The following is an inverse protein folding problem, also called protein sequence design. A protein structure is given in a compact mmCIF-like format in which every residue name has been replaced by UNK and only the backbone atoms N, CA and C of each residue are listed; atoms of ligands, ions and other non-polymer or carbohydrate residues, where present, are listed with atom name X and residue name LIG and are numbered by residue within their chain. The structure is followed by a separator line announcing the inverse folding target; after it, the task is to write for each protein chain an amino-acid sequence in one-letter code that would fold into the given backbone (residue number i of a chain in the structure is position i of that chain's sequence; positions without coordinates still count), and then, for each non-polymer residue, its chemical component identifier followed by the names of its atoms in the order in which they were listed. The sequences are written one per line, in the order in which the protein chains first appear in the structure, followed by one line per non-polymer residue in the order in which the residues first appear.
data_IF_555667797870
#
_entry.id   IF_555667797870
#
_cell.length_a   1.000
_cell.length_b   1.000
_cell.length_c   1.000
_cell.angle_alpha   90.00
_cell.angle_beta   90.00
_cell.angle_gamma   90.00
#
_symmetry.space_group_name_H-M   'P 1'
#
loop_
_entity.id
_entity.type
_entity.pdbx_description
1 polymer ?
#
# COMPACT_ATOMS: atom_id res chain seq x y z
N UNK A 1 25.57 1.55 26.01
CA UNK A 1 25.17 1.42 24.61
C UNK A 1 25.73 -0.45 24.03
N UNK A 2 25.97 -1.47 25.18
CA UNK A 2 26.33 -2.69 24.25
C UNK A 2 24.93 -3.19 24.79
N UNK A 3 24.31 -3.19 25.94
CA UNK A 3 23.39 -4.01 26.63
C UNK A 3 21.96 -4.01 26.00
N UNK A 4 21.84 -2.88 25.26
CA UNK A 4 20.49 -2.65 24.57
C UNK A 4 20.80 -3.41 23.07
N UNK A 5 21.62 -3.98 22.61
CA UNK A 5 22.22 -5.33 20.99
C UNK A 5 21.62 -5.95 21.77
N UNK A 6 22.01 -6.76 23.39
CA UNK A 6 22.11 -7.71 23.53
C UNK A 6 20.54 -8.02 24.15
N UNK A 7 19.84 -7.26 24.49
CA UNK A 7 18.44 -7.35 25.06
C UNK A 7 17.73 -7.89 23.92
N UNK A 8 17.70 -7.16 22.55
CA UNK A 8 16.94 -6.86 21.28
C UNK A 8 16.98 -8.39 20.73
N UNK A 9 18.42 -8.98 20.58
CA UNK A 9 18.51 -10.36 19.86
C UNK A 9 17.63 -11.36 21.20
N UNK A 10 17.89 -11.24 22.17
CA UNK A 10 17.37 -12.14 23.45
C UNK A 10 15.75 -12.36 23.36
N UNK A 11 15.13 -10.84 22.78
CA UNK A 11 13.40 -10.84 22.45
C UNK A 11 13.48 -11.74 21.59
N UNK A 12 14.08 -11.44 20.64
CA UNK A 12 13.58 -11.81 19.17
C UNK A 12 14.04 -13.36 19.19
N UNK A 13 15.04 -13.87 19.90
CA UNK A 13 15.22 -15.45 19.89
C UNK A 13 14.21 -15.86 20.62
N UNK A 14 13.65 -15.50 21.67
CA UNK A 14 12.36 -15.65 22.34
C UNK A 14 11.08 -15.18 21.56
N UNK A 15 10.80 -14.57 21.00
CA UNK A 15 9.82 -14.55 19.72
C UNK A 15 10.02 -15.49 18.82
N UNK A 16 10.68 -15.89 18.72
CA UNK A 16 11.49 -17.10 17.31
C UNK A 16 10.69 -18.56 18.00
N UNK A 17 10.93 -19.05 19.27
CA UNK A 17 10.80 -20.02 19.60
C UNK A 17 9.46 -19.87 20.10
N UNK A 18 9.02 -19.05 20.66
CA UNK A 18 7.14 -19.12 20.58
C UNK A 18 6.44 -19.07 19.47
N UNK A 19 6.65 -18.76 18.40
CA UNK A 19 6.30 -19.33 17.13
C UNK A 19 6.25 -20.85 17.00
N UNK A 20 7.89 -21.53 17.47
CA UNK A 20 7.85 -22.77 17.06
C UNK A 20 7.13 -23.73 17.84
N UNK A 21 6.52 -23.16 19.39
CA UNK A 21 5.96 -23.53 19.80
C UNK A 21 4.39 -23.55 19.66
N UNK A 22 4.11 -22.43 18.64
CA UNK A 22 2.96 -22.50 19.00
C UNK A 22 2.20 -23.81 18.00
N UNK A 23 1.19 -24.44 18.70
CA UNK A 23 0.45 -25.65 18.36
C UNK A 23 -1.03 -25.15 17.76
N UNK A 24 -1.50 -23.94 17.95
CA UNK A 24 -2.42 -23.65 17.68
C UNK A 24 -3.09 -23.46 15.78
N UNK A 25 -4.59 -23.57 16.04
CA UNK A 25 -4.83 -23.84 14.71
C UNK A 25 -4.83 -22.28 14.05
N UNK A 26 -3.91 -21.35 14.23
CA UNK A 26 -3.64 -19.51 13.99
C UNK A 26 -3.15 -19.83 12.76
N UNK A 27 -3.14 -18.59 12.15
CA UNK A 27 -2.36 -17.69 10.71
C UNK A 27 -1.76 -16.57 11.54
N UNK A 28 -0.48 -16.71 11.66
CA UNK A 28 0.48 -15.97 12.01
C UNK A 28 0.75 -14.98 10.79
N UNK A 29 0.57 -13.31 11.05
CA UNK A 29 0.58 -13.08 10.00
C UNK A 29 1.80 -11.71 10.51
N UNK A 30 3.15 -11.09 9.84
CA UNK A 30 4.33 -9.70 10.38
C UNK A 30 3.83 -9.10 8.86
N UNK A 31 4.11 -7.93 9.41
CA UNK A 31 4.36 -7.02 8.45
C UNK A 31 5.61 -5.57 8.85
N UNK A 32 6.51 -5.96 7.81
CA UNK A 32 7.54 -4.98 7.83
C UNK A 32 8.01 -4.01 6.73
N UNK A 33 8.42 -2.82 6.82
CA UNK A 33 8.72 -1.75 5.66
C UNK A 33 10.48 -1.70 5.73
N UNK A 34 10.98 -2.45 6.62
CA UNK A 34 12.42 -2.81 6.60
C UNK A 34 12.93 -4.01 6.90
N UNK A 35 12.73 -5.07 5.52
CA UNK A 35 12.90 -6.11 5.85
C UNK A 35 14.77 -6.64 6.64
N UNK A 36 15.81 -5.31 5.62
CA UNK A 36 16.90 -5.55 6.16
C UNK A 36 17.49 -5.60 7.53
N UNK A 37 17.35 -4.92 8.16
CA UNK A 37 16.91 -5.05 9.53
C UNK A 37 16.82 -6.03 10.78
N UNK A 38 16.02 -6.80 9.85
CA UNK A 38 15.56 -8.33 10.41
C UNK A 38 16.66 -9.42 10.47
N UNK A 39 17.15 -10.46 11.71
CA UNK A 39 17.62 -11.20 11.08
C UNK A 39 16.79 -12.56 10.17
N UNK A 40 18.12 -12.69 9.36
CA UNK A 40 17.75 -13.98 8.19
C UNK A 40 17.39 -15.30 8.64
N UNK A 41 17.40 -15.20 10.26
CA UNK A 41 16.57 -16.78 10.54
C UNK A 41 15.16 -16.29 10.92
N UNK A 42 14.34 -15.59 10.62
CA UNK A 42 13.12 -14.83 10.75
C UNK A 42 12.54 -15.42 10.65
N UNK A 43 12.58 -15.15 8.47
CA UNK A 43 12.23 -15.59 7.52
C UNK A 43 11.77 -16.73 6.98
N UNK A 44 13.08 -17.80 8.04
CA UNK A 44 12.72 -19.13 7.48
C UNK A 44 11.72 -20.01 8.74
N UNK A 45 11.35 -18.89 9.43
CA UNK A 45 10.02 -19.42 10.40
C UNK A 45 8.55 -18.94 10.07
N UNK A 46 8.73 -18.27 8.93
CA UNK A 46 7.44 -18.24 8.25
C UNK A 46 7.23 -19.09 6.81
N UNK A 47 6.58 -19.28 6.33
CA UNK A 47 5.90 -21.07 5.43
C UNK A 47 5.86 -20.01 3.93
N UNK A 48 5.43 -18.19 3.92
CA UNK A 48 5.50 -17.32 2.96
C UNK A 48 5.94 -16.29 3.35
N UNK A 49 7.17 -15.74 2.41
CA UNK A 49 7.31 -14.31 2.44
C UNK A 49 6.54 -13.78 1.34
N UNK A 50 5.81 -12.91 1.45
CA UNK A 50 5.16 -11.78 0.30
C UNK A 50 5.96 -10.19 -0.11
N UNK A 51 6.62 -10.14 -0.77
CA UNK A 51 7.36 -8.92 -1.38
C UNK A 51 5.94 -8.11 -1.92
N UNK A 52 5.89 -6.97 -1.47
CA UNK A 52 5.15 -5.78 -1.61
C UNK A 52 5.68 -4.77 -2.59
N UNK A 53 5.46 -4.75 -4.00
CA UNK A 53 6.10 -3.98 -4.96
C UNK A 53 4.69 -2.98 -5.13
N UNK A 54 5.29 -1.86 -6.42
CA UNK A 54 4.34 -1.27 -6.50
C UNK A 54 3.24 -1.74 -7.18
N UNK A 55 2.24 -1.11 -7.45
CA UNK A 55 0.97 -1.97 -7.94
C UNK A 55 1.67 -1.59 -9.17
N UNK A 56 1.02 -3.04 -10.67
CA UNK A 56 1.01 -3.01 -11.76
C UNK A 56 -0.28 -2.30 -11.87
N UNK A 57 -0.61 -2.10 -13.89
CA UNK A 57 -1.30 -1.91 -14.04
C UNK A 57 -3.12 -2.24 -13.59
N UNK A 58 -2.83 -3.92 -13.51
CA UNK A 58 -4.04 -4.74 -13.64
C UNK A 58 -4.97 -4.00 -12.22
N UNK A 59 -3.92 -3.84 -10.80
CA UNK A 59 -3.83 -3.39 -9.88
C UNK A 59 -4.20 -2.25 -9.88
N UNK A 60 -3.23 -0.92 -10.01
CA UNK A 60 -3.24 0.09 -9.95
C UNK A 60 -5.20 0.41 -10.84
N UNK A 61 -5.98 -0.33 -11.93
CA UNK A 61 -7.09 -0.39 -11.99
C UNK A 61 -8.11 -0.82 -11.60
N UNK A 62 -8.14 -1.76 -10.76
CA UNK A 62 -8.55 -2.54 -9.94
C UNK A 62 -8.76 -1.66 -8.33
N UNK A 63 -7.81 -0.90 -8.18
CA UNK A 63 -7.41 0.35 -6.85
C UNK A 63 -8.39 1.80 -7.60
N UNK A 64 -7.83 2.24 -8.14
CA UNK A 64 -8.37 3.27 -8.66
C UNK A 64 -10.10 3.21 -8.93
N UNK A 65 -10.75 1.77 -9.66
CA UNK A 65 -12.22 1.55 -9.64
C UNK A 65 -12.90 1.06 -8.47
N UNK A 66 -11.44 0.58 -7.12
CA UNK A 66 -12.40 -0.03 -6.17
C UNK A 66 -12.67 1.77 -4.66
N UNK A 67 -11.80 2.49 -5.57
CA UNK A 67 -11.80 4.16 -4.37
C UNK A 67 -12.53 4.82 -5.25
N UNK A 68 -12.96 4.83 -6.75
CA UNK A 68 -14.15 6.10 -7.48
C UNK A 68 -15.09 5.63 -7.45
N UNK A 69 -15.48 4.61 -6.84
CA UNK A 69 -16.96 3.55 -6.95
C UNK A 69 -17.03 3.29 -8.02
N UNK A 70 -17.90 1.93 -8.37
CA UNK A 70 -18.36 1.46 -9.94
C UNK A 70 -19.51 1.93 -9.74
N UNK A 71 -19.91 2.75 -9.73
CA UNK A 71 -21.83 3.71 -10.49
C UNK A 71 -20.82 3.79 -11.66
N UNK A 72 -22.05 3.29 -12.42
CA UNK A 72 -21.94 3.01 -14.01
C UNK A 72 -21.80 4.58 -14.61
N UNK A 73 -22.07 5.23 -13.96
CA UNK A 73 -22.65 7.13 -14.10
C UNK A 73 -20.78 7.65 -14.29
N UNK A 74 -19.82 6.96 -13.94
CA UNK A 74 -18.56 7.58 -13.90
C UNK A 74 -17.99 6.96 -15.64
N UNK A 75 -18.17 8.50 -16.53
CA UNK A 75 -17.48 8.35 -17.76
C UNK A 75 -15.98 9.16 -17.70
N UNK A 76 -14.97 8.30 -17.04
CA UNK A 76 -13.45 8.10 -16.94
C UNK A 76 -13.09 7.82 -17.98
N UNK A 77 -11.81 8.47 -18.60
CA UNK A 77 -10.88 7.27 -18.91
C UNK A 77 -10.07 6.52 -18.33
N UNK A 78 -10.37 5.34 -17.71
CA UNK A 78 -9.41 4.53 -16.94
C UNK A 78 -8.21 4.19 -17.53
N UNK A 79 -7.45 4.02 -18.84
CA UNK A 79 -6.59 4.05 -19.70
C UNK A 79 -5.61 4.76 -19.07
N UNK A 80 -5.86 6.14 -19.51
CA UNK A 80 -5.10 7.33 -19.38
C UNK A 80 -5.12 7.45 -17.61
N UNK A 81 -6.19 7.34 -16.90
CA UNK A 81 -5.44 7.23 -15.33
C UNK A 81 -4.54 5.92 -15.05
N UNK A 82 -4.64 5.47 -15.66
CA UNK A 82 -3.69 3.85 -15.07
C UNK A 82 -2.12 4.22 -15.43
N UNK A 83 -1.89 5.00 -16.59
CA UNK A 83 -0.78 5.29 -17.00
C UNK A 83 -0.03 6.53 -16.07
N UNK A 84 -1.39 7.54 -15.74
CA UNK A 84 -1.05 8.46 -15.13
C UNK A 84 -0.34 8.07 -13.51
N UNK A 85 -0.54 6.73 -12.77
CA UNK A 85 -0.85 6.32 -12.04
C UNK A 85 0.61 5.39 -11.76
N UNK A 86 1.06 5.01 -13.21
CA UNK A 86 2.57 4.97 -12.69
C UNK A 86 3.54 5.00 -11.80
N UNK A 87 4.01 4.02 -11.07
CA UNK A 87 5.01 4.24 -10.11
C UNK A 87 4.18 4.67 -9.04
N UNK A 88 3.33 5.05 -9.14
CA UNK A 88 2.59 5.49 -7.25
C UNK A 88 2.27 4.26 -6.74
N UNK A 89 2.52 4.09 -5.47
CA UNK A 89 2.03 3.09 -4.17
C UNK A 89 -0.31 3.32 -4.56
N UNK A 90 -0.10 2.01 -3.65
CA UNK A 90 -1.74 2.03 -3.28
C UNK A 90 -2.08 3.29 -2.41
N UNK A 91 -1.70 3.58 -1.31
CA UNK A 91 -1.94 4.93 -1.06
C UNK A 91 -1.59 5.73 -1.45
N UNK A 92 -0.54 6.24 -2.03
CA UNK A 92 -0.69 7.08 -3.26
C UNK A 92 -1.87 7.75 -3.95
N UNK A 93 -2.06 6.20 -4.13
CA UNK A 93 -3.49 6.11 -5.78
C UNK A 93 -4.59 6.09 -5.02
N UNK A 94 -5.15 6.02 -3.49
CA UNK A 94 -5.87 5.94 -2.92
C UNK A 94 -6.34 7.86 -2.63
N UNK A 95 -5.30 8.11 -2.05
CA UNK A 95 -4.72 9.32 -1.69
C UNK A 95 -5.59 10.31 -2.43
N UNK A 96 -4.53 10.14 -3.83
CA UNK A 96 -5.33 10.89 -4.97
C UNK A 96 -6.93 10.94 -5.59
N UNK A 97 -7.48 9.53 -5.08
CA UNK A 97 -8.83 9.02 -5.36
C UNK A 97 -9.82 10.06 -4.29
N UNK A 98 -9.65 10.03 -3.15
CA UNK A 98 -10.19 10.73 -2.29
C UNK A 98 -10.25 12.43 -2.20
N UNK A 99 -9.01 12.83 -2.83
CA UNK A 99 -8.68 14.12 -2.77
C UNK A 99 -9.35 14.78 -4.16
N UNK A 100 -9.51 13.78 -5.30
CA UNK A 100 -10.14 14.27 -6.75
C UNK A 100 -11.61 14.26 -5.91
N UNK A 101 -12.54 13.04 -5.51
CA UNK A 101 -13.90 13.36 -4.68
C UNK A 101 -13.45 14.75 -4.01
N UNK A 102 -13.05 14.74 -2.97
CA UNK A 102 -12.95 16.08 -2.16
C UNK A 102 -13.64 17.46 -2.86
N UNK A 103 -12.40 17.45 -3.99
CA UNK A 103 -12.28 18.61 -4.75
C UNK A 103 -13.55 18.26 -5.73
N UNK A 104 -14.39 17.78 -6.01
CA UNK A 104 -15.54 17.70 -6.83
C UNK A 104 -17.05 18.44 -5.56
N UNK A 105 -16.81 17.76 -4.09
CA UNK A 105 -17.28 18.12 -3.18
C UNK A 105 -17.75 19.65 -2.41
N UNK A 106 -16.26 19.94 -2.75
CA UNK A 106 -16.32 21.34 -2.55
C UNK A 106 -16.75 22.54 -3.36
N UNK A 107 -16.62 21.98 -4.86
CA UNK A 107 -17.07 22.92 -5.90
C UNK A 107 -18.50 22.47 -6.24
N UNK A 108 -18.83 22.18 -5.06
CA UNK A 108 -20.96 21.62 -5.88
C UNK A 108 -21.02 20.72 -7.12
N UNK A 109 -20.14 20.03 -7.13
CA UNK A 109 -20.26 19.31 -8.24
C UNK A 109 -20.76 17.84 -8.19
N UNK A 110 -21.63 17.18 -8.66
CA UNK A 110 -21.94 15.85 -8.56
C UNK A 110 -21.64 14.82 -9.39
N UNK A 111 -20.58 14.79 -10.05
CA UNK A 111 -19.69 14.44 -11.18
C UNK A 111 -18.39 14.28 -10.95
N UNK A 112 -17.38 13.39 -11.12
CA UNK A 112 -16.20 12.99 -11.06
C UNK A 112 -15.41 13.14 -12.55
N UNK A 113 -14.87 13.89 -13.02
CA UNK A 113 -14.38 13.84 -14.32
C UNK A 113 -12.81 13.31 -14.31
N UNK A 114 -12.33 12.61 -15.93
CA UNK A 114 -11.11 12.00 -15.44
C UNK A 114 -10.09 13.20 -14.92
N UNK A 115 -10.20 14.09 -15.48
CA UNK A 115 -9.43 15.66 -15.32
C UNK A 115 -9.12 16.00 -13.74
N UNK A 116 -10.12 15.30 -13.35
CA UNK A 116 -9.90 15.92 -11.75
C UNK A 116 -9.20 14.84 -11.44
N UNK A 117 -9.70 13.56 -11.46
CA UNK A 117 -8.09 12.27 -10.79
C UNK A 117 -6.97 12.73 -11.43
N UNK A 118 -6.82 12.96 -12.73
CA UNK A 118 -5.70 13.09 -12.92
C UNK A 118 -4.52 14.17 -12.53
N UNK A 119 -5.73 15.59 -12.17
CA UNK A 119 -4.59 16.38 -11.55
C UNK A 119 -4.50 16.44 -10.00
N UNK A 120 -4.90 15.11 -9.76
CA UNK A 120 -4.32 14.62 -7.99
C UNK A 120 -3.43 13.68 -8.34
N UNK A 121 -3.22 12.63 -9.37
CA UNK A 121 -2.02 11.81 -9.56
C UNK A 121 -0.69 12.88 -10.03
N UNK A 122 -1.50 13.87 -10.40
CA UNK A 122 0.07 14.27 -10.95
C UNK A 122 0.35 15.17 -9.76
N UNK A 123 -0.52 15.64 -9.00
CA UNK A 123 0.07 16.37 -7.81
C UNK A 123 1.12 15.29 -6.60
N UNK A 124 0.25 13.91 -6.74
CA UNK A 124 1.16 13.21 -6.38
C UNK A 124 2.53 12.74 -6.81
N UNK A 125 2.70 12.25 -8.16
CA UNK A 125 4.05 11.99 -8.73
C UNK A 125 5.04 13.23 -8.38
N UNK A 126 4.45 14.49 -8.26
CA UNK A 126 5.50 15.56 -8.40
C UNK A 126 5.50 15.75 -6.80
N UNK A 127 5.06 15.48 -5.61
CA UNK A 127 6.14 15.34 -4.74
C UNK A 127 6.24 14.01 -3.94
N UNK A 128 6.49 13.05 -4.70
CA UNK A 128 7.33 11.99 -4.54
C UNK A 128 8.91 12.10 -5.56
N UNK A 129 8.55 13.26 -6.30
CA UNK A 129 10.02 13.49 -6.94
C UNK A 129 10.65 14.38 -6.52
N UNK A 130 10.89 14.84 -5.37
CA UNK A 130 11.15 15.39 -4.34
C UNK A 130 11.94 15.04 -3.04
#
# INVERSE_FOLDING_TARGET
MGNDVGEIRRVLNSFLQLIEQDDSDSLLLAATNHPDILDHALFRRFDDVIEFGLPREELILSTLKAKLGIDKRLEVDWERLVKAAEGLSYADITRACEDAMKDVIIHDRNEIKTTDVLKALSERQMAQGK
#
